data_IF_780976848420
#
_entry.id   IF_780976848420
#
_cell.length_a   1.000
_cell.length_b   1.000
_cell.length_c   1.000
_cell.angle_alpha   90.00
_cell.angle_beta   90.00
_cell.angle_gamma   90.00
#
_symmetry.space_group_name_H-M   'P 1'
#
loop_
_entity.id
_entity.type
_entity.pdbx_description
1 polymer ?
#
# COMPACT_ATOMS: atom_id res chain seq x y z
N UNK A 1 24.76 -4.64 -21.36
CA UNK A 1 24.25 -4.56 -20.06
C UNK A 1 24.55 -5.59 -19.08
N UNK A 2 24.75 -5.60 -17.90
CA UNK A 2 25.40 -6.41 -16.93
C UNK A 2 24.76 -6.72 -15.70
N UNK A 3 24.19 -7.72 -15.36
CA UNK A 3 23.22 -8.00 -14.22
C UNK A 3 24.15 -8.69 -13.02
N UNK A 4 23.56 -8.21 -11.86
CA UNK A 4 24.15 -9.12 -10.82
C UNK A 4 22.82 -9.45 -9.43
N UNK A 5 23.00 -10.50 -9.28
CA UNK A 5 22.19 -10.64 -7.70
C UNK A 5 23.27 -11.02 -6.46
N UNK A 6 23.07 -9.83 -5.50
CA UNK A 6 24.37 -9.51 -4.62
C UNK A 6 25.30 -9.54 -4.81
N UNK A 7 25.66 -8.87 -5.36
CA UNK A 7 27.22 -8.95 -6.14
C UNK A 7 27.69 -9.97 -7.16
N UNK A 8 27.26 -10.63 -6.98
CA UNK A 8 27.17 -12.14 -7.83
C UNK A 8 26.72 -11.90 -9.58
N UNK A 9 27.56 -12.31 -10.59
CA UNK A 9 27.29 -12.08 -11.68
C UNK A 9 26.04 -12.98 -12.39
N UNK A 10 24.98 -12.44 -12.82
CA UNK A 10 23.38 -13.51 -13.46
C UNK A 10 24.08 -13.90 -15.19
N UNK A 11 24.21 -15.08 -15.13
CA UNK A 11 24.16 -15.63 -16.67
C UNK A 11 22.74 -15.64 -17.52
N UNK A 12 22.67 -15.68 -18.30
CA UNK A 12 21.30 -15.56 -19.09
C UNK A 12 21.20 -17.58 -19.26
N UNK A 13 20.27 -18.23 -19.02
CA UNK A 13 19.76 -19.15 -18.65
C UNK A 13 18.17 -19.20 -18.99
N UNK A 14 17.79 -21.00 -18.68
CA UNK A 14 16.40 -21.14 -19.03
C UNK A 14 15.96 -20.43 -17.88
N UNK A 15 15.92 -19.69 -16.66
CA UNK A 15 15.24 -19.11 -15.34
C UNK A 15 15.63 -17.97 -15.55
N UNK A 16 16.26 -17.27 -15.70
CA UNK A 16 17.30 -16.03 -15.98
C UNK A 16 16.94 -15.94 -17.47
N UNK A 17 16.44 -14.70 -17.93
CA UNK A 17 16.23 -14.01 -19.65
C UNK A 17 16.75 -12.75 -19.45
N UNK A 18 17.77 -12.47 -20.46
CA UNK A 18 17.92 -10.95 -20.42
C UNK A 18 17.34 -10.09 -21.64
N UNK A 19 16.83 -9.16 -21.87
CA UNK A 19 15.92 -7.94 -22.65
C UNK A 19 16.40 -6.74 -22.64
N UNK A 20 16.77 -6.29 -24.00
CA UNK A 20 17.48 -5.21 -24.05
C UNK A 20 17.02 -4.25 -24.84
N UNK A 21 16.47 -3.26 -24.87
CA UNK A 21 15.23 -2.46 -25.72
C UNK A 21 15.53 -1.01 -25.58
N UNK A 22 16.81 -0.64 -26.80
CA UNK A 22 16.77 1.07 -27.08
C UNK A 22 17.56 1.67 -25.24
N UNK A 23 16.83 2.24 -24.54
CA UNK A 23 17.18 2.69 -22.86
C UNK A 23 16.80 1.48 -22.19
N UNK A 24 15.95 0.55 -22.41
CA UNK A 24 15.63 -0.34 -21.33
C UNK A 24 16.27 -2.03 -21.40
N UNK A 25 16.86 -2.32 -20.09
CA UNK A 25 17.29 -3.87 -19.84
C UNK A 25 16.31 -3.92 -19.03
N UNK A 26 15.71 -5.76 -19.72
CA UNK A 26 15.04 -6.10 -18.29
C UNK A 26 15.71 -7.37 -18.04
N UNK A 27 15.73 -7.88 -16.92
CA UNK A 27 15.90 -9.56 -16.44
C UNK A 27 14.61 -9.72 -16.01
N UNK A 28 14.23 -10.99 -16.90
CA UNK A 28 13.01 -11.58 -16.22
C UNK A 28 13.69 -13.38 -15.60
N UNK A 29 13.45 -13.63 -14.75
CA UNK A 29 13.37 -14.49 -13.66
C UNK A 29 12.21 -15.30 -13.88
N UNK A 30 12.21 -16.87 -14.35
CA UNK A 30 11.15 -17.83 -14.14
C UNK A 30 11.20 -18.61 -12.86
N UNK A 31 9.79 -19.01 -12.22
CA UNK A 31 9.97 -20.10 -11.43
C UNK A 31 10.84 -19.14 -10.05
N UNK A 32 9.98 -18.26 -9.28
CA UNK A 32 10.73 -17.51 -7.98
C UNK A 32 10.73 -18.61 -6.97
N UNK A 33 12.18 -18.61 -6.67
CA UNK A 33 12.44 -19.37 -5.59
C UNK A 33 13.04 -18.41 -4.13
N UNK A 34 12.07 -18.56 -3.01
CA UNK A 34 12.38 -17.63 -2.08
C UNK A 34 14.03 -17.31 -1.34
N UNK A 35 14.43 -18.96 -1.14
CA UNK A 35 16.26 -18.73 -0.74
C UNK A 35 16.82 -18.93 -1.55
N UNK A 36 16.67 -18.56 -3.03
CA UNK A 36 18.04 -18.36 -4.19
C UNK A 36 17.54 -17.14 -4.90
N UNK A 37 16.61 -16.37 -5.40
CA UNK A 37 16.65 -15.43 -6.10
C UNK A 37 15.69 -14.27 -4.98
N UNK A 38 15.79 -14.19 -3.93
CA UNK A 38 15.28 -12.90 -3.08
C UNK A 38 17.01 -12.46 -2.39
N UNK A 39 17.01 -11.03 -3.21
CA UNK A 39 18.29 -10.45 -2.62
C UNK A 39 18.26 -8.91 -3.35
N UNK A 40 19.44 -8.66 -3.58
CA UNK A 40 19.71 -7.11 -4.62
C UNK A 40 20.27 -7.67 -5.45
N UNK A 41 19.72 -6.88 -6.34
CA UNK A 41 19.72 -7.06 -8.28
C UNK A 41 20.37 -5.66 -8.17
N UNK A 42 21.08 -5.86 -9.23
CA UNK A 42 21.55 -4.61 -9.86
C UNK A 42 21.99 -4.88 -11.22
N UNK A 43 22.07 -3.71 -12.08
CA UNK A 43 22.02 -3.52 -13.52
C UNK A 43 23.64 -2.33 -13.65
N UNK A 44 24.41 -2.80 -14.19
CA UNK A 44 25.38 -2.21 -14.74
C UNK A 44 25.43 -2.22 -16.40
N UNK A 45 25.80 -0.80 -16.54
CA UNK A 45 25.74 -0.14 -17.30
C UNK A 45 27.23 0.33 -18.00
N UNK A 46 28.17 -0.01 -19.31
CA UNK A 46 29.52 0.09 -18.63
C UNK A 46 29.28 1.06 -20.51
N UNK A 47 30.14 2.31 -20.77
CA UNK A 47 30.70 2.89 -21.87
C UNK A 47 31.87 3.37 -22.15
N UNK A 48 32.15 3.66 -23.38
CA UNK A 48 33.45 4.20 -22.88
C UNK A 48 34.23 5.33 -21.84
N UNK A 49 32.80 5.93 -21.57
CA UNK A 49 33.07 7.20 -20.74
C UNK A 49 32.95 7.10 -19.06
N UNK A 50 33.06 5.95 -18.68
CA UNK A 50 32.10 4.99 -17.92
C UNK A 50 31.34 3.96 -17.63
N UNK A 51 31.36 3.95 -16.05
CA UNK A 51 30.30 2.88 -15.36
C UNK A 51 29.26 3.31 -14.88
N UNK A 52 28.22 3.27 -14.81
CA UNK A 52 26.61 3.22 -14.32
C UNK A 52 26.50 1.80 -13.49
N UNK A 53 25.67 2.48 -12.29
CA UNK A 53 25.43 0.73 -11.92
C UNK A 53 24.28 1.34 -10.54
N UNK A 54 22.76 0.60 -11.36
CA UNK A 54 21.69 0.85 -9.72
C UNK A 54 21.07 -0.24 -9.44
N UNK A 55 20.19 -0.16 -8.52
CA UNK A 55 19.88 -1.61 -7.49
C UNK A 55 18.16 -1.70 -7.04
N UNK A 56 17.92 -3.02 -7.08
CA UNK A 56 16.59 -3.18 -6.71
C UNK A 56 16.24 -4.44 -5.63
N UNK A 57 15.73 -4.14 -4.23
CA UNK A 57 15.86 -5.35 -3.49
C UNK A 57 14.43 -6.52 -4.23
N UNK A 58 14.63 -7.74 -4.31
CA UNK A 58 13.24 -8.61 -4.52
C UNK A 58 13.48 -9.20 -3.48
N UNK A 59 11.80 -9.31 -2.70
CA UNK A 59 11.88 -9.64 -1.28
C UNK A 59 10.45 -10.44 -1.22
N UNK A 60 10.57 -10.92 -0.59
CA UNK A 60 8.67 -11.76 -0.09
C UNK A 60 8.15 -10.78 0.89
N UNK A 61 8.38 -9.74 1.22
CA UNK A 61 7.74 -9.12 2.48
C UNK A 61 6.44 -8.28 1.40
N UNK A 62 5.36 -7.56 2.53
CA UNK A 62 4.21 -7.54 2.04
C UNK A 62 4.29 -6.11 1.61
N UNK A 63 3.50 -5.54 0.54
CA UNK A 63 3.62 -4.13 -0.29
C UNK A 63 3.35 -2.90 0.90
N UNK A 64 3.45 -2.04 0.11
CA UNK A 64 3.45 -0.69 0.70
C UNK A 64 1.78 -0.76 1.06
N UNK A 65 1.27 -0.48 2.42
CA UNK A 65 -0.16 -0.64 2.39
C UNK A 65 -0.75 0.84 1.82
N UNK A 66 -1.95 0.49 1.48
CA UNK A 66 -2.70 1.75 0.88
C UNK A 66 -4.10 2.20 1.94
N UNK A 67 -3.71 3.28 2.62
CA UNK A 67 -4.82 3.44 3.38
C UNK A 67 -6.11 3.90 2.38
N UNK A 68 -7.62 4.00 2.76
CA UNK A 68 -8.50 4.57 2.27
C UNK A 68 -9.78 5.36 2.96
N UNK A 69 -9.02 5.40 3.71
CA UNK A 69 -10.06 5.99 5.04
C UNK A 69 -10.35 7.80 4.73
N UNK A 70 -11.50 8.26 4.97
CA UNK A 70 -11.58 9.70 4.95
C UNK A 70 -10.49 10.42 5.92
N UNK A 71 -10.08 11.67 5.29
CA UNK A 71 -9.37 12.38 6.30
C UNK A 71 -9.88 13.02 7.39
N UNK A 72 -10.99 12.86 7.67
CA UNK A 72 -11.96 13.78 8.71
C UNK A 72 -12.81 12.66 9.29
N UNK A 73 -12.54 12.77 10.76
CA UNK A 73 -13.97 11.63 11.39
C UNK A 73 -15.06 12.35 11.50
N UNK A 74 -15.86 11.21 11.40
CA UNK A 74 -17.19 11.60 11.83
C UNK A 74 -17.42 11.46 13.16
N UNK A 75 -16.83 11.45 14.54
CA UNK A 75 -16.59 11.82 15.92
C UNK A 75 -15.78 11.80 16.33
N UNK A 76 -15.86 12.73 17.22
CA UNK A 76 -14.64 13.80 18.14
C UNK A 76 -13.86 12.64 19.01
N UNK A 77 -14.09 11.80 19.26
CA UNK A 77 -13.18 11.30 20.07
C UNK A 77 -12.63 9.50 19.22
N UNK A 78 -12.92 9.72 18.41
CA UNK A 78 -13.11 8.19 17.66
C UNK A 78 -12.81 7.92 16.12
N UNK A 79 -11.87 7.32 15.67
CA UNK A 79 -11.43 7.34 14.10
C UNK A 79 -11.87 5.70 13.67
N UNK A 80 -11.72 5.63 12.43
CA UNK A 80 -11.88 4.28 11.59
C UNK A 80 -10.77 4.29 10.73
N UNK A 81 -9.43 3.49 10.83
CA UNK A 81 -8.68 3.96 9.48
C UNK A 81 -9.01 2.20 8.89
N UNK A 82 -8.70 2.10 7.97
CA UNK A 82 -8.46 1.32 6.75
C UNK A 82 -8.08 1.19 5.72
N UNK A 83 -7.36 0.10 5.51
CA UNK A 83 -6.38 0.19 4.60
C UNK A 83 -6.33 -0.99 3.80
N UNK A 84 -5.75 -1.10 2.42
CA UNK A 84 -5.43 -2.15 1.80
C UNK A 84 -4.16 -3.06 1.80
N UNK A 85 -3.43 -3.75 1.67
CA UNK A 85 -2.34 -4.64 1.63
C UNK A 85 -1.93 -5.84 0.50
N UNK A 86 -0.90 -5.89 -0.22
CA UNK A 86 -0.66 -6.78 -0.77
C UNK A 86 0.11 -7.67 -0.26
N UNK A 87 -0.21 -8.94 -0.18
CA UNK A 87 0.82 -9.98 0.44
C UNK A 87 0.73 -10.98 -0.64
N UNK A 88 2.15 -11.88 -1.05
CA UNK A 88 1.92 -13.65 -1.25
C UNK A 88 1.74 -14.50 0.02
N UNK A 89 2.27 -13.96 1.39
CA UNK A 89 2.44 -14.62 2.57
C UNK A 89 0.97 -14.36 3.37
N UNK A 90 0.93 -15.25 4.05
CA UNK A 90 -0.22 -14.58 5.16
C UNK A 90 0.20 -13.85 6.40
N UNK A 91 -0.75 -11.80 6.17
CA UNK A 91 0.03 -11.05 6.99
C UNK A 91 -0.08 -11.93 8.81
N UNK A 92 1.28 -11.05 9.70
CA UNK A 92 1.09 -11.80 11.70
C UNK A 92 1.02 -10.52 11.85
N UNK A 93 1.12 -9.51 11.84
CA UNK A 93 1.12 -8.27 12.19
C UNK A 93 0.87 -6.90 11.55
N UNK A 94 0.38 -5.81 12.35
CA UNK A 94 0.49 -4.29 11.70
C UNK A 94 0.59 -3.77 12.68
N UNK A 95 2.00 -2.65 12.54
CA UNK A 95 2.34 -1.66 13.03
C UNK A 95 1.67 -0.60 12.27
N UNK A 96 0.57 0.34 13.71
CA UNK A 96 0.11 1.74 13.64
C UNK A 96 1.10 2.67 14.46
N UNK A 97 2.11 3.37 13.69
CA UNK A 97 3.14 4.11 14.26
C UNK A 97 1.94 5.82 14.28
N UNK A 98 1.30 6.44 15.65
CA UNK A 98 0.47 7.64 15.54
C UNK A 98 0.98 8.59 16.34
N UNK A 99 0.61 9.92 16.20
CA UNK A 99 0.75 10.49 17.28
C UNK A 99 -0.21 11.80 16.77
N UNK A 100 -0.51 12.53 18.34
CA UNK A 100 -1.83 14.25 17.86
C UNK A 100 -0.45 15.09 17.14
N UNK A 101 -0.46 16.33 16.06
CA UNK A 101 0.18 16.66 15.47
C UNK A 101 -0.62 18.05 15.97
N UNK A 102 0.00 19.51 16.26
CA UNK A 102 -0.61 20.65 16.48
C UNK A 102 -0.26 21.69 15.68
N UNK A 103 -0.98 22.77 15.00
CA UNK A 103 -0.24 23.38 14.13
C UNK A 103 -1.58 24.81 15.18
N UNK A 104 -0.37 25.27 15.94
CA UNK A 104 -0.89 26.63 16.55
C UNK A 104 -0.11 27.95 15.33
N UNK A 105 -0.67 29.37 16.08
CA UNK A 105 -0.54 30.30 15.67
C UNK A 105 0.90 30.82 15.43
N UNK A 106 1.60 29.77 16.54
CA UNK A 106 3.07 30.43 16.58
C UNK A 106 3.88 29.21 16.99
N UNK A 107 3.21 28.35 16.45
CA UNK A 107 4.39 26.69 17.43
C UNK A 107 3.40 25.65 16.65
N UNK A 108 4.57 24.96 16.06
CA UNK A 108 4.38 23.14 15.51
C UNK A 108 4.29 22.49 16.11
N UNK A 109 3.79 21.50 17.59
CA UNK A 109 4.64 20.59 18.46
C UNK A 109 3.81 19.26 17.78
N UNK A 110 4.65 18.33 17.95
CA UNK A 110 4.28 16.78 17.50
C UNK A 110 4.47 16.45 19.16
N UNK A 111 3.80 15.20 19.33
CA UNK A 111 4.25 14.48 20.49
C UNK A 111 5.00 13.23 20.32
N UNK A 112 4.80 12.95 21.22
CA UNK A 112 5.89 11.47 20.71
C UNK A 112 4.78 10.43 20.23
N UNK A 113 5.39 9.66 19.54
CA UNK A 113 5.04 8.81 18.58
C UNK A 113 4.12 7.35 19.55
N UNK A 114 3.02 7.07 19.36
CA UNK A 114 2.80 5.70 19.71
C UNK A 114 2.64 4.72 19.01
N UNK A 115 3.31 3.58 19.37
CA UNK A 115 3.30 2.55 18.89
C UNK A 115 2.38 1.60 19.03
N UNK A 116 1.63 1.06 17.98
CA UNK A 116 0.15 -0.05 18.38
C UNK A 116 0.54 -1.46 17.41
N UNK A 117 0.66 -2.14 17.94
CA UNK A 117 1.10 -3.53 17.22
C UNK A 117 -0.25 -4.59 17.64
N UNK A 118 -0.68 -4.59 16.16
CA UNK A 118 -1.71 -5.75 16.15
C UNK A 118 -1.27 -6.77 15.57
N UNK A 119 -1.36 -7.84 16.42
CA UNK A 119 -1.87 -9.31 16.12
C UNK A 119 -2.57 -9.99 15.47
N UNK A 120 -2.39 -10.64 13.72
CA UNK A 120 -3.25 -10.96 12.76
C UNK A 120 -2.90 -12.45 13.31
N UNK A 121 -4.78 -13.21 13.83
CA UNK A 121 -5.25 -14.97 13.71
C UNK A 121 -5.09 -15.01 12.61
N UNK A 122 -4.36 -15.93 11.95
CA UNK A 122 -4.21 -16.64 10.73
C UNK A 122 -5.53 -16.96 10.56
N UNK A 123 -6.36 -17.07 11.16
CA UNK A 123 -8.17 -17.53 11.06
C UNK A 123 -9.52 -17.03 11.60
N UNK A 124 -9.13 -15.28 11.28
CA UNK A 124 -10.15 -14.30 11.82
C UNK A 124 -10.49 -13.77 10.41
N UNK A 125 -10.08 -14.21 9.33
CA UNK A 125 -10.48 -13.48 8.06
C UNK A 125 -11.68 -13.54 7.58
N UNK A 126 -12.81 -12.24 7.54
CA UNK A 126 -14.39 -12.43 7.00
C UNK A 126 -13.52 -12.82 5.55
N UNK A 127 -13.47 -14.11 5.13
CA UNK A 127 -13.34 -14.16 3.76
C UNK A 127 -15.11 -13.59 3.16
N UNK A 128 -15.22 -12.27 2.96
CA UNK A 128 -16.49 -11.80 2.07
C UNK A 128 -16.93 -13.29 1.13
N UNK A 129 -17.20 -14.46 1.58
CA UNK A 129 -18.26 -15.45 0.94
C UNK A 129 -19.51 -14.91 -0.40
N UNK A 130 -19.28 -14.59 -1.02
CA UNK A 130 -19.96 -14.56 -2.11
C UNK A 130 -20.62 -16.01 -2.06
N UNK A 131 -21.92 -16.47 -2.27
CA UNK A 131 -22.07 -17.89 -1.78
C UNK A 131 -22.46 -18.34 -3.21
N UNK A 132 -21.61 -18.67 -4.06
CA UNK A 132 -21.93 -19.97 -4.93
C UNK A 132 -21.80 -21.05 -4.54
N UNK A 133 -23.06 -21.98 -3.89
CA UNK A 133 -23.10 -23.35 -3.66
C UNK A 133 -23.03 -24.03 -4.90
N UNK A 134 -22.44 -25.09 -4.83
CA UNK A 134 -21.90 -26.46 -5.34
C UNK A 134 -21.18 -27.24 -5.13
N UNK A 135 -21.08 -28.40 -4.25
CA UNK A 135 -20.43 -29.63 -4.12
C UNK A 135 -19.99 -30.44 -5.28
N UNK A 136 -18.69 -30.78 -4.71
CA UNK A 136 -17.68 -31.64 -4.68
C UNK A 136 -16.11 -32.01 -5.53
N UNK A 137 -15.36 -32.90 -4.60
CA UNK A 137 -14.36 -33.17 -4.59
C UNK A 137 -13.49 -33.79 -5.87
N UNK A 138 -13.09 -32.72 -6.48
CA UNK A 138 -11.96 -33.52 -7.61
C UNK A 138 -10.49 -32.59 -8.61
N UNK A 139 -9.72 -33.53 -8.14
CA UNK A 139 -8.18 -33.00 -8.97
C UNK A 139 -7.89 -31.47 -8.91
N UNK A 140 -6.75 -31.27 -8.23
CA UNK A 140 -5.30 -30.78 -8.35
C UNK A 140 -4.81 -29.70 -9.45
N UNK A 141 -5.70 -29.06 -9.82
CA UNK A 141 -6.18 -27.61 -11.15
C UNK A 141 -6.63 -26.33 -10.56
N UNK A 142 -7.38 -26.38 -9.70
CA UNK A 142 -7.89 -25.27 -9.24
C UNK A 142 -6.99 -24.38 -7.73
N UNK A 143 -5.89 -25.76 -7.66
CA UNK A 143 -5.37 -25.07 -6.21
C UNK A 143 -3.64 -24.33 -6.49
N UNK A 144 -3.63 -24.58 -8.29
CA UNK A 144 -2.39 -23.83 -8.55
C UNK A 144 -2.89 -22.48 -9.34
N UNK A 145 -4.26 -22.23 -9.59
CA UNK A 145 -5.12 -21.52 -9.87
C UNK A 145 -5.14 -20.64 -8.57
N UNK A 146 -5.47 -20.83 -7.83
CA UNK A 146 -5.57 -19.91 -6.15
C UNK A 146 -4.34 -19.63 -5.50
N UNK A 147 -3.44 -20.27 -6.30
CA UNK A 147 -1.52 -19.66 -5.78
C UNK A 147 -1.26 -18.61 -6.57
N UNK A 148 -1.79 -17.93 -7.36
CA UNK A 148 -1.00 -16.86 -8.28
C UNK A 148 -1.67 -15.56 -7.58
N UNK A 149 -3.12 -15.18 -7.12
CA UNK A 149 -3.86 -14.39 -6.82
C UNK A 149 -3.05 -13.53 -6.14
N UNK A 150 -2.53 -12.05 -6.22
CA UNK A 150 -1.63 -11.26 -5.19
C UNK A 150 -3.22 -11.37 -4.19
N UNK A 151 -3.07 -11.54 -2.68
CA UNK A 151 -3.53 -11.91 -1.83
C UNK A 151 -3.46 -10.35 -1.28
N UNK A 152 -4.89 -9.54 -1.69
CA UNK A 152 -5.42 -8.31 -1.36
C UNK A 152 -6.08 -8.44 0.16
N UNK A 153 -5.50 -8.11 1.12
CA UNK A 153 -6.02 -7.59 2.28
C UNK A 153 -6.86 -6.27 2.67
N UNK A 154 -8.34 -6.09 2.91
CA UNK A 154 -8.37 -4.87 3.66
C UNK A 154 -8.86 -5.14 5.04
N UNK A 155 -8.01 -4.39 5.67
CA UNK A 155 -8.26 -4.39 6.99
C UNK A 155 -8.53 -2.97 7.54
N UNK A 156 -8.46 -3.03 9.08
CA UNK A 156 -9.19 -1.84 9.67
C UNK A 156 -9.03 -1.91 11.03
N UNK A 157 -8.57 -0.70 11.98
CA UNK A 157 -8.61 -0.57 12.90
C UNK A 157 -9.52 0.65 13.51
N UNK A 158 -9.93 0.46 14.54
CA UNK A 158 -10.71 1.48 15.11
C UNK A 158 -9.96 2.09 16.44
N UNK A 159 -9.46 3.77 16.52
CA UNK A 159 -8.62 4.81 17.20
C UNK A 159 -9.55 4.82 18.55
N UNK A 160 -9.90 4.84 19.47
CA UNK A 160 -10.31 5.47 20.73
C UNK A 160 -10.26 6.32 21.07
N UNK A 161 -10.46 7.04 22.71
CA UNK A 161 -9.91 7.89 23.44
C UNK A 161 -9.08 9.00 22.49
N UNK A 162 -9.18 9.36 21.49
CA UNK A 162 -8.65 10.79 20.89
C UNK A 162 -9.22 11.79 21.42
N UNK A 163 -8.45 12.90 21.35
CA UNK A 163 -8.53 13.95 21.62
C UNK A 163 -9.87 15.17 20.76
N UNK A 164 -10.61 15.41 21.00
CA UNK A 164 -11.49 16.37 20.44
C UNK A 164 -10.85 17.41 19.47
N UNK A 165 -11.09 17.90 18.34
CA UNK A 165 -11.20 19.00 18.04
C UNK A 165 -9.59 18.77 17.07
N UNK A 166 -9.02 17.84 16.87
CA UNK A 166 -7.40 17.34 17.28
C UNK A 166 -6.58 17.03 15.70
N UNK A 167 -5.47 17.18 15.36
CA UNK A 167 -5.09 16.22 14.21
C UNK A 167 -4.20 15.20 14.67
N UNK A 168 -4.09 14.27 13.85
CA UNK A 168 -3.10 12.99 13.59
C UNK A 168 -2.22 13.00 12.67
N UNK A 169 -1.15 12.40 12.73
CA UNK A 169 -0.69 11.44 11.77
C UNK A 169 -0.01 10.27 12.09
N UNK A 170 -0.08 9.24 10.94
CA UNK A 170 0.02 7.71 11.18
C UNK A 170 0.32 7.04 9.95
N UNK A 171 1.21 6.35 10.28
CA UNK A 171 2.66 5.84 9.83
C UNK A 171 2.33 4.11 9.46
N UNK A 172 1.98 3.24 8.74
CA UNK A 172 1.48 1.53 8.73
C UNK A 172 2.55 0.94 8.11
N UNK A 173 2.88 -0.27 8.94
CA UNK A 173 3.56 -1.07 8.32
C UNK A 173 2.80 -2.36 8.69
N UNK A 174 3.26 -3.58 7.66
CA UNK A 174 2.50 -4.83 7.80
C UNK A 174 3.36 -5.88 7.63
N UNK A 175 3.47 -6.93 8.08
CA UNK A 175 4.38 -8.12 8.27
C UNK A 175 4.02 -9.09 8.04
N UNK A 176 4.76 -10.03 7.48
CA UNK A 176 4.71 -11.66 7.08
C UNK A 176 5.52 -12.50 7.37
N UNK A 177 6.15 -13.21 7.00
CA UNK A 177 6.69 -14.64 7.55
C UNK A 177 8.49 -13.88 6.81
N UNK A 178 8.50 -13.23 5.88
CA UNK A 178 9.64 -12.52 5.32
C UNK A 178 10.07 -11.33 6.05
N UNK A 179 9.20 -10.44 6.66
CA UNK A 179 9.39 -9.46 7.48
C UNK A 179 8.08 -8.31 7.57
N UNK A 180 8.78 -7.22 7.77
CA UNK A 180 7.73 -5.96 7.59
C UNK A 180 8.14 -5.38 6.19
N UNK A 181 7.21 -4.71 5.59
CA UNK A 181 6.69 -3.40 4.62
C UNK A 181 7.64 -2.47 5.31
N UNK A 182 7.83 -1.74 3.93
CA UNK A 182 8.34 -0.55 4.15
C UNK A 182 6.95 0.22 4.89
N UNK A 183 7.11 1.70 5.20
CA UNK A 183 5.82 2.59 5.71
C UNK A 183 5.38 3.09 4.92
N UNK A 184 4.42 3.52 4.74
CA UNK A 184 3.18 4.22 4.55
C UNK A 184 3.90 5.82 4.88
N UNK A 185 3.33 6.62 3.48
CA UNK A 185 3.67 8.15 3.63
C UNK A 185 3.04 8.43 4.88
N UNK A 186 2.64 9.66 6.04
CA UNK A 186 2.43 9.89 6.54
C UNK A 186 0.88 10.17 6.03
N UNK A 187 -0.01 9.47 6.37
CA UNK A 187 -1.45 10.01 6.89
C UNK A 187 -2.29 10.68 7.82
N UNK A 188 -2.15 11.66 7.25
CA UNK A 188 -3.17 12.47 7.76
C UNK A 188 -4.43 12.47 8.26
N UNK A 189 -4.96 12.51 9.28
CA UNK A 189 -6.75 12.58 9.65
C UNK A 189 -6.65 13.44 11.10
N UNK A 190 -8.35 13.71 11.35
CA UNK A 190 -8.52 14.39 11.95
C UNK A 190 -9.72 14.43 12.77
N UNK A 191 -10.38 14.54 14.10
CA UNK A 191 -11.26 14.43 14.54
C UNK A 191 -11.98 15.65 14.71
N UNK A 192 -13.42 15.57 15.39
CA UNK A 192 -14.40 16.53 15.01
C UNK A 192 -14.52 17.38 16.52
N UNK A 193 -14.89 18.54 16.21
CA UNK A 193 -15.12 18.82 17.73
C UNK A 193 -16.55 18.21 18.45
N UNK A 194 -17.43 18.04 18.01
CA UNK A 194 -18.91 17.24 18.22
C UNK A 194 -18.84 16.23 17.25
N UNK A 195 -19.64 15.43 17.64
CA UNK A 195 -19.76 14.13 16.70
C UNK A 195 -21.00 14.17 16.16
N UNK A 196 -20.74 13.84 14.50
CA UNK A 196 -21.68 13.43 13.58
C UNK A 196 -22.97 13.40 13.77
N UNK A 197 -24.27 14.69 13.85
CA UNK A 197 -25.54 13.99 13.88
C UNK A 197 -26.24 14.82 12.73
N UNK A 198 -27.21 13.77 12.18
CA UNK A 198 -27.94 14.49 10.73
C UNK A 198 -28.70 15.65 11.54
N UNK A 199 -29.22 15.80 12.80
CA UNK A 199 -30.16 16.65 13.31
C UNK A 199 -29.84 17.60 13.61
N UNK A 200 -28.46 17.92 13.89
CA UNK A 200 -27.57 19.11 14.10
C UNK A 200 -27.25 19.70 13.09
N UNK A 201 -27.64 19.19 11.88
CA UNK A 201 -26.98 19.95 10.19
C UNK A 201 -27.90 20.49 9.83
N UNK A 202 -29.30 20.07 9.75
CA UNK A 202 -30.83 20.17 9.83
C UNK A 202 -30.89 21.19 10.56
N UNK A 203 -30.61 21.83 11.73
CA UNK A 203 -30.68 22.82 12.91
C UNK A 203 -30.19 23.98 12.03
N UNK A 204 -28.79 23.68 11.95
CA UNK A 204 -27.95 24.70 11.20
C UNK A 204 -28.32 25.26 10.32
N UNK A 205 -29.23 24.82 9.68
CA UNK A 205 -29.22 24.89 7.82
C UNK A 205 -30.54 25.77 8.11
N UNK A 206 -31.58 26.15 8.84
CA UNK A 206 -32.43 26.64 9.26
C UNK A 206 -32.16 28.38 10.32
N UNK A 207 -31.14 27.96 10.64
CA UNK A 207 -30.48 29.13 11.56
C UNK A 207 -29.88 30.23 10.89
N UNK A 208 -29.16 30.31 9.60
CA UNK A 208 -28.69 30.92 8.63
C UNK A 208 -28.70 31.66 7.65
N UNK A 209 -29.83 32.32 7.40
CA UNK A 209 -29.77 33.11 5.69
C UNK A 209 -28.17 33.74 5.54
N UNK A 210 -28.24 33.74 4.82
CA UNK A 210 -26.90 35.53 3.90
C UNK A 210 -25.57 34.69 4.12
N UNK A 211 -24.42 34.17 3.13
CA UNK A 211 -24.22 34.78 2.31
C UNK A 211 -23.68 33.25 1.62
N UNK A 212 -23.39 33.73 0.12
CA UNK A 212 -22.90 33.27 -0.65
C UNK A 212 -21.28 32.46 -0.56
N UNK A 213 -20.94 31.21 -0.64
CA UNK A 213 -19.70 30.26 -1.03
C UNK A 213 -20.61 29.18 -1.75
N UNK A 214 -20.50 28.44 -2.99
CA UNK A 214 -21.56 27.23 -2.83
C UNK A 214 -20.06 26.55 -3.43
N UNK A 215 -19.93 25.28 -2.73
CA UNK A 215 -19.58 24.29 -3.01
C UNK A 215 -20.15 23.08 -3.38
N UNK A 216 -20.92 23.49 -4.58
CA UNK A 216 -21.62 21.96 -5.22
C UNK A 216 -20.23 21.02 -6.05
N UNK A 217 -19.33 20.47 -5.10
CA UNK A 217 -18.83 19.23 -6.06
C UNK A 217 -19.64 18.51 -6.19
N UNK A 218 -19.82 18.37 -7.59
CA UNK A 218 -20.67 17.20 -8.30
C UNK A 218 -19.74 16.05 -8.00
N UNK A 219 -20.07 15.06 -7.27
CA UNK A 219 -19.30 13.65 -7.44
C UNK A 219 -19.35 13.25 -9.25
N UNK A 220 -18.28 13.41 -9.93
CA UNK A 220 -18.05 12.56 -10.75
C UNK A 220 -17.54 11.55 -10.73
N UNK A 221 -18.41 10.23 -10.94
CA UNK A 221 -18.42 8.92 -11.26
C UNK A 221 -17.91 8.90 -12.20
N UNK A 222 -16.19 8.58 -11.92
CA UNK A 222 -15.47 7.74 -13.38
C UNK A 222 -16.06 6.12 -13.80
N UNK A 223 -16.64 6.42 -14.82
CA UNK A 223 -17.18 5.30 -15.80
C UNK A 223 -15.83 3.85 -15.40
N UNK A 224 -15.99 2.93 -15.03
CA UNK A 224 -15.90 2.01 -14.93
C UNK A 224 -15.16 1.32 -16.56
N UNK A 225 -14.16 1.76 -16.77
CA UNK A 225 -13.07 1.26 -17.74
C UNK A 225 -12.64 -0.14 -17.33
N UNK A 226 -13.17 -1.38 -17.51
CA UNK A 226 -12.01 -2.45 -17.33
C UNK A 226 -11.01 -2.55 -18.19
N UNK A 227 -9.71 -1.91 -17.86
CA UNK A 227 -8.54 -1.92 -18.24
C UNK A 227 -7.82 -3.75 -17.19
N UNK A 228 -8.17 -4.85 -18.92
CA UNK A 228 -7.26 -5.80 -18.14
C UNK A 228 -5.51 -5.54 -18.11
N UNK A 229 -4.90 -5.55 -16.53
CA UNK A 229 -3.66 -5.18 -16.72
C UNK A 229 -2.98 -6.62 -16.72
N UNK A 230 -2.39 -7.08 -17.58
CA UNK A 230 -1.58 -8.14 -17.65
C UNK A 230 -0.60 -7.88 -17.35
N UNK A 231 -0.13 -8.36 -15.99
CA UNK A 231 1.33 -7.60 -15.12
C UNK A 231 2.19 -8.71 -16.15
N UNK A 232 2.95 -7.66 -17.25
CA UNK A 232 4.14 -7.53 -17.33
C UNK A 232 5.22 -6.57 -16.47
N UNK A 233 6.14 -7.35 -15.85
CA UNK A 233 7.06 -6.29 -15.33
C UNK A 233 7.50 -5.44 -16.64
N UNK A 234 7.24 -4.32 -16.92
CA UNK A 234 8.32 -3.66 -17.57
C UNK A 234 9.17 -2.47 -16.84
N UNK A 235 10.00 -2.90 -16.50
CA UNK A 235 11.47 -1.88 -16.26
C UNK A 235 10.79 -0.56 -17.01
N UNK A 236 11.20 0.06 -16.26
CA UNK A 236 11.47 1.79 -17.22
C UNK A 236 12.44 2.57 -16.18
N UNK A 237 13.94 2.57 -17.33
CA UNK A 237 15.15 3.35 -16.53
C UNK A 237 15.01 4.14 -18.37
N UNK A 238 14.93 5.61 -17.52
CA UNK A 238 14.98 6.54 -18.80
C UNK A 238 17.00 6.90 -18.62
N UNK A 239 17.22 6.39 -19.82
CA UNK A 239 18.88 6.73 -20.00
C UNK A 239 18.80 7.98 -20.75
N UNK A 240 18.61 9.29 -20.08
CA UNK A 240 19.10 10.50 -20.68
C UNK A 240 20.25 10.57 -21.18
N UNK A 241 20.19 10.23 -23.20
CA UNK A 241 21.50 10.81 -22.87
C UNK A 241 21.56 12.18 -24.10
N UNK A 242 22.87 13.01 -23.53
CA UNK A 242 22.97 14.25 -23.67
C UNK A 242 23.51 14.10 -25.07
N UNK A 243 23.12 14.86 -25.97
CA UNK A 243 23.44 15.03 -27.29
C UNK A 243 25.45 15.38 -27.61
#
# INVERSE_FOLDING_TARGET
ITWFLDGRRINSDSKHRTEEHDTLAVLRIRFINPNMDFGNYSCQAENIYGTAKDHIELSGKPDIARISSPPESLYSTNYNLTWTVSSQEPLTEVRLLYRRIGQGAFTTYNETWSNLLLRLSSGEWSDSKESSSSSQPSSSSADWARKRSRQYHVLSHHFRDLHPHSRYEVILQSKNKYGWSEGTKSFLFSTRLQDYSPKNLAASHNGRSSLHDGLISKAHLPNSVRAYWIFHIYIFMLLLFGD
#
